data_IF_810586702442
#
_entry.id   IF_810586702442
#
_cell.length_a   1.000
_cell.length_b   1.000
_cell.length_c   1.000
_cell.angle_alpha   90.00
_cell.angle_beta   90.00
_cell.angle_gamma   90.00
#
_symmetry.space_group_name_H-M   'P 1'
#
loop_
_entity.id
_entity.type
_entity.pdbx_description
1 polymer ?
#
# COMPACT_ATOMS: atom_id res chain seq x y z
N UNK A 1 -16.86 33.35 17.15
CA UNK A 1 -15.02 32.90 17.26
C UNK A 1 -15.00 32.32 18.00
N UNK A 2 -14.84 32.12 19.16
CA UNK A 2 -14.56 31.42 20.63
C UNK A 2 -15.06 30.47 19.96
N UNK A 3 -16.83 29.70 20.66
CA UNK A 3 -17.10 28.53 20.35
C UNK A 3 -16.45 27.81 19.23
N UNK A 4 -16.67 28.40 18.06
CA UNK A 4 -16.44 27.34 16.69
C UNK A 4 -15.17 26.87 16.76
N UNK A 5 -13.90 28.04 17.26
CA UNK A 5 -12.67 27.64 17.42
C UNK A 5 -12.40 26.23 18.46
N UNK A 6 -13.05 26.56 19.76
CA UNK A 6 -13.64 25.30 20.62
C UNK A 6 -14.24 23.97 19.79
N UNK A 7 -14.93 24.54 19.30
CA UNK A 7 -15.79 22.95 18.46
C UNK A 7 -14.78 22.43 17.42
N UNK A 8 -13.97 23.54 17.02
CA UNK A 8 -13.08 22.62 15.83
C UNK A 8 -11.86 21.98 17.05
N UNK A 9 -11.14 22.47 17.48
CA UNK A 9 -10.26 21.70 18.67
C UNK A 9 -10.68 20.64 19.10
N UNK A 10 -11.95 20.56 20.00
CA UNK A 10 -12.80 19.39 20.40
C UNK A 10 -12.56 17.89 18.76
N UNK A 11 -12.89 18.10 17.70
CA UNK A 11 -13.36 17.39 17.35
C UNK A 11 -11.94 16.94 16.29
N UNK A 12 -10.54 17.95 16.67
CA UNK A 12 -9.31 17.00 16.25
C UNK A 12 -9.08 16.36 17.08
N UNK A 13 -9.44 16.61 18.61
CA UNK A 13 -8.87 15.84 20.14
C UNK A 13 -9.76 14.44 19.57
N UNK A 14 -10.73 14.78 19.65
CA UNK A 14 -12.03 13.17 19.31
C UNK A 14 -11.22 12.25 18.17
N UNK A 15 -10.48 12.98 17.04
CA UNK A 15 -9.53 12.04 15.83
C UNK A 15 -8.61 12.01 16.43
N UNK A 16 -7.55 12.76 16.61
CA UNK A 16 -6.23 12.26 17.05
C UNK A 16 -6.07 11.50 18.45
N UNK A 17 -7.33 11.52 19.25
CA UNK A 17 -7.09 10.38 20.23
C UNK A 17 -7.35 8.90 19.79
N UNK A 18 -7.85 8.75 18.41
CA UNK A 18 -7.71 7.18 18.19
C UNK A 18 -6.12 6.66 18.58
N UNK A 19 -4.93 6.98 18.81
CA UNK A 19 -3.97 6.57 18.84
C UNK A 19 -3.44 7.04 20.50
N UNK A 20 -3.18 6.61 21.54
CA UNK A 20 -2.13 7.09 22.59
C UNK A 20 -0.91 6.00 22.31
N UNK A 21 0.02 6.83 23.22
CA UNK A 21 1.63 6.66 22.28
C UNK A 21 2.11 6.93 23.63
N UNK A 22 3.29 6.09 23.78
CA UNK A 22 4.43 6.43 25.02
C UNK A 22 5.82 6.36 24.38
N UNK A 23 6.56 7.58 24.50
CA UNK A 23 7.81 7.36 23.48
C UNK A 23 8.86 8.92 24.10
N UNK A 24 9.88 9.33 23.44
CA UNK A 24 10.59 10.62 23.20
C UNK A 24 9.46 11.54 22.60
N UNK A 25 9.70 12.87 23.27
CA UNK A 25 8.92 13.75 22.44
C UNK A 25 8.99 14.17 20.78
N UNK A 26 10.08 13.82 20.49
CA UNK A 26 10.54 13.77 19.06
C UNK A 26 9.85 12.75 18.17
N UNK A 27 9.64 11.37 18.72
CA UNK A 27 9.15 10.30 18.29
C UNK A 27 7.56 10.44 18.35
N UNK A 28 6.97 11.58 19.50
CA UNK A 28 5.93 11.40 19.78
C UNK A 28 5.13 12.41 18.68
N UNK A 29 6.17 13.87 19.07
CA UNK A 29 5.47 14.71 17.58
C UNK A 29 5.42 14.25 16.13
N UNK A 30 6.04 13.24 15.81
CA UNK A 30 6.45 12.63 14.18
C UNK A 30 4.84 12.32 14.61
N UNK A 31 4.51 10.82 15.37
CA UNK A 31 3.47 10.08 15.14
C UNK A 31 1.98 11.00 15.05
N UNK A 32 2.14 11.73 16.03
CA UNK A 32 0.65 12.92 15.58
C UNK A 32 1.01 13.61 14.52
N UNK A 33 1.88 14.06 14.37
CA UNK A 33 1.96 15.35 12.64
C UNK A 33 1.67 14.19 11.68
N UNK A 34 2.09 12.46 11.56
CA UNK A 34 1.95 11.94 10.86
C UNK A 34 0.01 11.53 10.98
N UNK A 35 -0.49 11.07 11.84
CA UNK A 35 -1.85 10.81 12.23
C UNK A 35 -2.30 11.92 11.68
N UNK A 36 -2.54 13.10 11.92
CA UNK A 36 -2.81 15.03 11.58
C UNK A 36 -2.53 14.84 9.96
N UNK A 37 -2.14 14.30 9.08
CA UNK A 37 -1.44 14.38 7.86
C UNK A 37 -2.23 13.48 7.10
N UNK A 38 -2.93 12.12 7.96
CA UNK A 38 -3.65 10.89 7.54
C UNK A 38 -4.79 11.76 7.54
N UNK A 39 -5.77 12.50 8.55
CA UNK A 39 -6.76 13.06 8.17
C UNK A 39 -7.03 14.31 6.95
N UNK A 40 -6.29 14.99 7.01
CA UNK A 40 -6.68 15.65 5.67
C UNK A 40 -7.02 15.38 4.78
N UNK A 41 -6.98 14.24 3.68
CA UNK A 41 -7.29 13.66 2.55
C UNK A 41 -7.88 12.20 2.82
N UNK A 42 -8.73 11.11 2.04
CA UNK A 42 -9.66 12.72 1.33
C UNK A 42 -10.74 13.32 2.00
N UNK A 43 -10.79 14.29 1.10
CA UNK A 43 -11.93 15.54 2.30
C UNK A 43 -13.35 15.66 1.92
N UNK A 44 -14.19 15.94 2.99
CA UNK A 44 -15.50 16.19 2.29
C UNK A 44 -15.77 17.19 1.87
N UNK A 45 -16.27 16.69 0.53
CA UNK A 45 -17.02 17.66 -0.90
C UNK A 45 -18.88 17.36 -1.10
N UNK A 46 -19.33 17.80 0.06
CA UNK A 46 -20.59 18.25 -0.02
C UNK A 46 -20.85 19.29 0.68
N UNK A 47 -22.83 19.83 0.78
CA UNK A 47 -22.85 20.77 1.32
C UNK A 47 -23.64 19.88 2.86
N UNK A 48 -24.08 20.64 3.49
CA UNK A 48 -24.59 20.59 4.96
C UNK A 48 -26.12 20.08 4.66
N UNK A 49 -26.88 20.13 3.26
CA UNK A 49 -27.67 18.88 3.04
C UNK A 49 -27.66 17.96 2.60
N UNK A 50 -26.78 17.63 2.56
CA UNK A 50 -26.39 16.38 1.71
C UNK A 50 -25.85 16.49 -0.03
N UNK A 51 -26.15 17.80 -0.60
CA UNK A 51 -25.81 18.01 -1.82
C UNK A 51 -24.44 18.41 -2.07
N UNK A 52 -23.99 17.74 -3.34
CA UNK A 52 -22.61 17.41 -3.96
C UNK A 52 -22.81 17.51 -5.35
N UNK A 53 -21.93 17.88 -6.17
CA UNK A 53 -21.43 17.50 -7.21
C UNK A 53 -20.88 16.49 -8.27
N UNK A 54 -21.71 15.20 -8.65
CA UNK A 54 -21.15 14.45 -9.20
C UNK A 54 -20.30 14.15 -10.28
N UNK A 55 -19.56 13.36 -10.81
CA UNK A 55 -18.09 13.44 -12.38
C UNK A 55 -19.06 13.63 -13.11
N UNK A 56 -20.37 13.38 -13.29
CA UNK A 56 -21.48 13.57 -14.58
C UNK A 56 -21.41 14.95 -14.71
N UNK A 57 -21.18 16.26 -13.90
CA UNK A 57 -21.52 16.95 -13.41
C UNK A 57 -23.02 17.67 -12.88
N UNK A 58 -23.91 16.46 -12.72
CA UNK A 58 -24.68 16.77 -11.83
C UNK A 58 -25.23 17.19 -10.45
N UNK A 59 -25.89 17.81 -10.09
CA UNK A 59 -26.22 17.85 -8.67
C UNK A 59 -26.97 16.87 -7.84
N UNK A 60 -25.79 15.71 -7.02
CA UNK A 60 -26.77 14.67 -6.45
C UNK A 60 -26.57 15.03 -5.06
N UNK A 61 -27.73 13.93 -4.20
CA UNK A 61 -28.32 13.83 -2.87
C UNK A 61 -27.81 12.89 -2.13
N UNK A 62 -26.61 12.85 -0.62
CA UNK A 62 -26.85 11.69 -0.49
C UNK A 62 -27.63 12.20 1.41
N UNK A 63 -27.44 10.93 2.12
CA UNK A 63 -28.23 11.32 3.63
C UNK A 63 -27.61 10.25 4.31
N UNK A 64 -26.70 8.96 3.48
CA UNK A 64 -26.59 7.90 4.38
C UNK A 64 -24.79 7.21 4.11
N UNK A 65 -24.25 8.91 3.60
CA UNK A 65 -22.30 8.55 3.68
C UNK A 65 -22.52 9.92 3.61
N UNK A 66 -21.72 10.48 4.12
CA UNK A 66 -20.38 11.68 3.78
C UNK A 66 -19.66 11.22 2.09
N UNK A 67 -20.30 12.35 1.27
CA UNK A 67 -19.15 12.43 -0.08
C UNK A 67 -18.21 12.84 0.34
N UNK A 68 -17.19 12.11 0.17
CA UNK A 68 -15.40 12.47 -0.50
C UNK A 68 -14.87 12.66 -1.31
N UNK A 69 -14.09 13.47 -1.75
CA UNK A 69 -13.01 13.92 -2.72
C UNK A 69 -11.79 13.60 -2.35
N UNK A 70 -11.04 13.90 -3.52
CA UNK A 70 -9.02 13.97 -3.61
C UNK A 70 -8.65 12.41 -3.27
N UNK A 71 -8.82 11.81 -4.48
CA UNK A 71 -9.05 10.34 -4.21
C UNK A 71 -7.27 10.09 -5.12
N UNK A 72 -6.28 10.54 -4.68
CA UNK A 72 -4.73 10.14 -5.06
C UNK A 72 -4.66 8.15 -4.92
N UNK A 73 -5.93 7.67 -5.04
CA UNK A 73 -5.36 5.94 -5.02
C UNK A 73 -4.32 5.13 -5.11
N UNK A 74 -3.69 5.55 -6.40
CA UNK A 74 -2.28 5.08 -6.83
C UNK A 74 -1.22 5.21 -5.39
N UNK A 75 -1.24 5.99 -4.55
CA UNK A 75 -0.60 5.93 -3.45
C UNK A 75 -1.46 5.79 -2.59
N UNK A 76 -2.53 5.90 -1.83
CA UNK A 76 -3.54 5.91 -0.82
C UNK A 76 -4.19 4.54 -0.44
N UNK A 77 -3.61 3.74 -1.46
CA UNK A 77 -4.26 2.32 -1.37
C UNK A 77 -3.08 1.65 -0.49
N UNK A 78 -2.16 1.77 -0.38
CA UNK A 78 -0.93 1.09 0.14
C UNK A 78 -1.16 1.34 1.52
N UNK A 79 -1.28 2.69 2.42
CA UNK A 79 -1.87 2.26 3.90
C UNK A 79 -2.84 3.15 4.18
N UNK A 80 -2.56 4.41 3.71
CA UNK A 80 -3.64 5.25 4.15
C UNK A 80 -5.04 4.52 4.31
N UNK A 81 -5.97 4.19 3.34
CA UNK A 81 -7.06 3.28 3.43
C UNK A 81 -7.33 2.04 4.38
N UNK A 82 -5.69 1.08 4.06
CA UNK A 82 -6.43 0.09 5.34
C UNK A 82 -5.92 1.00 6.71
N UNK A 83 -5.30 2.17 6.60
CA UNK A 83 -5.04 2.65 8.17
C UNK A 83 -6.50 2.91 8.31
N UNK A 84 -7.38 3.45 7.66
CA UNK A 84 -8.92 3.99 7.69
C UNK A 84 -9.37 2.72 8.14
N UNK A 85 -9.58 1.51 7.07
CA UNK A 85 -10.56 0.20 7.66
C UNK A 85 -9.97 -0.07 9.47
N UNK A 86 -8.66 0.07 9.55
CA UNK A 86 -8.40 -0.31 10.74
C UNK A 86 -8.90 0.79 12.18
N UNK A 87 -8.98 2.09 11.64
CA UNK A 87 -9.09 3.33 12.92
C UNK A 87 -10.40 3.99 12.70
N UNK A 88 -10.88 4.59 11.40
CA UNK A 88 -11.77 5.22 11.25
C UNK A 88 -12.62 4.86 10.13
N UNK A 89 -13.38 3.13 11.08
CA UNK A 89 -14.27 2.40 10.06
C UNK A 89 -15.28 3.35 9.52
N UNK A 90 -15.94 4.31 9.76
CA UNK A 90 -17.10 4.80 9.16
C UNK A 90 -16.88 5.80 7.86
N UNK A 91 -15.64 6.34 8.45
CA UNK A 91 -14.63 7.00 7.53
C UNK A 91 -14.56 6.26 5.83
N UNK A 92 -14.15 5.14 6.31
CA UNK A 92 -13.94 4.22 5.25
C UNK A 92 -14.95 3.88 4.50
N UNK A 93 -16.40 3.50 5.26
CA UNK A 93 -17.47 3.06 4.43
C UNK A 93 -17.90 4.24 3.69
N UNK A 94 -17.63 5.82 4.31
CA UNK A 94 -18.11 7.14 3.64
C UNK A 94 -17.68 7.02 1.60
N UNK A 95 -16.21 6.46 2.48
CA UNK A 95 -15.55 7.15 1.32
C UNK A 95 -15.14 5.77 0.19
N UNK A 96 -15.87 4.45 0.43
CA UNK A 96 -16.33 3.41 -0.33
C UNK A 96 -17.63 3.76 -1.23
N UNK A 97 -18.33 4.15 -0.60
CA UNK A 97 -19.55 4.72 -1.17
C UNK A 97 -19.29 5.73 -1.88
N UNK A 98 -18.38 6.75 -1.58
CA UNK A 98 -18.34 8.10 -2.48
C UNK A 98 -17.88 7.73 -4.08
N UNK A 99 -16.70 6.44 -3.53
CA UNK A 99 -16.20 5.49 -4.82
C UNK A 99 -17.07 4.88 -5.64
N UNK A 100 -18.57 4.54 -4.72
CA UNK A 100 -19.44 3.58 -5.54
C UNK A 100 -20.30 4.42 -6.45
N UNK A 101 -20.76 5.67 -5.55
CA UNK A 101 -21.41 7.15 -6.39
C UNK A 101 -20.75 7.68 -7.55
N UNK A 102 -19.32 7.86 -7.63
CA UNK A 102 -18.55 7.98 -8.84
C UNK A 102 -19.05 6.89 -9.90
N UNK A 103 -18.60 5.80 -9.64
CA UNK A 103 -19.15 4.48 -10.99
C UNK A 103 -19.93 4.46 -11.31
N UNK A 104 -21.66 5.42 -10.65
CA UNK A 104 -22.15 5.34 -10.89
C UNK A 104 -22.40 6.38 -12.12
N UNK A 105 -22.08 7.76 -11.53
CA UNK A 105 -21.85 8.88 -12.46
C UNK A 105 -21.13 8.91 -13.38
N UNK A 106 -19.92 8.31 -13.37
CA UNK A 106 -19.14 7.92 -14.62
C UNK A 106 -19.28 7.64 -15.49
N UNK A 107 -19.25 8.15 -16.82
CA UNK A 107 -19.86 7.95 -18.04
C UNK A 107 -18.96 6.25 -18.58
N UNK A 108 -18.04 6.30 -17.68
CA UNK A 108 -16.88 5.16 -18.34
C UNK A 108 -17.48 4.17 -17.76
N UNK A 109 -18.76 4.31 -16.28
CA UNK A 109 -18.90 3.12 -15.69
C UNK A 109 -17.13 2.66 -15.01
N UNK A 110 -16.42 3.17 -14.28
CA UNK A 110 -14.89 3.31 -14.14
C UNK A 110 -15.04 3.82 -12.16
N UNK A 111 -14.34 3.42 -11.46
CA UNK A 111 -13.92 3.42 -9.95
C UNK A 111 -12.84 5.18 -10.02
N UNK A 112 -12.89 5.79 -9.30
CA UNK A 112 -11.99 6.97 -9.42
C UNK A 112 -10.61 6.58 -9.51
N UNK A 113 -10.07 7.03 -10.24
CA UNK A 113 -8.69 7.34 -10.70
C UNK A 113 -7.55 8.07 -9.91
N UNK A 114 -7.53 9.15 -10.48
CA UNK A 114 -7.29 10.76 -9.13
C UNK A 114 -8.49 11.73 -9.59
N UNK A 115 -9.72 11.35 -8.73
CA UNK A 115 -10.51 12.11 -8.75
C UNK A 115 -10.61 13.25 -7.66
N UNK A 116 -11.09 14.75 -8.07
CA UNK A 116 -10.64 15.84 -7.31
C UNK A 116 -12.39 16.56 -8.02
N UNK A 117 -13.02 17.27 -6.79
CA UNK A 117 -13.77 18.03 -6.55
C UNK A 117 -14.96 17.98 -8.30
N UNK A 118 -15.41 16.82 -8.41
CA UNK A 118 -16.12 16.22 -9.03
C UNK A 118 -15.74 15.96 -10.78
N UNK A 119 -14.57 16.17 -10.82
CA UNK A 119 -13.62 15.90 -12.00
C UNK A 119 -12.92 14.79 -12.26
N UNK A 120 -12.64 13.75 -13.07
CA UNK A 120 -11.33 12.77 -12.82
C UNK A 120 -10.59 13.55 -13.70
N UNK A 121 -8.98 13.40 -12.97
CA UNK A 121 -7.96 13.87 -13.76
C UNK A 121 -7.41 12.38 -14.46
N UNK A 122 -7.22 11.80 -14.03
CA UNK A 122 -6.70 10.13 -14.92
C UNK A 122 -5.07 10.63 -14.60
N UNK A 123 -4.99 11.21 -13.46
CA UNK A 123 -3.52 11.44 -13.21
C UNK A 123 -3.22 9.75 -12.57
N UNK A 124 -1.59 9.62 -12.66
CA UNK A 124 -0.96 8.48 -12.41
C UNK A 124 -1.95 6.89 -13.06
N UNK A 125 -1.09 5.82 -12.97
CA UNK A 125 -1.68 4.42 -13.26
C UNK A 125 -2.16 3.68 -12.79
N UNK A 126 -2.73 2.17 -12.80
CA UNK A 126 -3.32 1.44 -12.39
C UNK A 126 -4.99 1.75 -12.20
N UNK A 127 -6.03 0.91 -11.56
CA UNK A 127 -7.63 1.29 -11.07
C UNK A 127 -7.47 0.68 -9.52
N UNK A 128 -6.16 1.25 -8.75
CA UNK A 128 -6.41 1.02 -7.49
C UNK A 128 -7.35 1.41 -6.84
N UNK A 129 -8.46 1.92 -7.15
CA UNK A 129 -9.81 2.19 -5.95
C UNK A 129 -10.78 0.47 -6.08
N UNK A 130 -10.03 -0.64 -6.65
CA UNK A 130 -9.96 -1.72 -6.45
C UNK A 130 -9.83 -2.74 -5.63
N UNK A 131 -8.33 -2.10 -5.32
CA UNK A 131 -7.94 -2.48 -3.62
C UNK A 131 -8.81 -1.49 -2.63
N UNK A 132 -8.42 -0.35 -2.87
CA UNK A 132 -9.27 0.39 -1.69
C UNK A 132 -10.84 -0.57 -1.37
N UNK A 133 -11.87 -0.88 -2.22
CA UNK A 133 -12.87 -1.63 -2.06
C UNK A 133 -12.80 -2.75 -1.61
N UNK A 134 -12.01 -3.85 -2.21
CA UNK A 134 -11.33 -4.98 -1.96
C UNK A 134 -11.03 -5.16 -0.53
N UNK A 135 -10.25 -4.48 -0.02
CA UNK A 135 -9.36 -4.43 1.42
C UNK A 135 -10.68 -4.26 2.67
N UNK A 136 -11.25 -3.23 2.16
CA UNK A 136 -12.72 -2.78 3.06
C UNK A 136 -13.96 -3.93 3.12
N UNK A 137 -14.16 -4.19 1.89
CA UNK A 137 -14.52 -5.44 2.23
C UNK A 137 -14.26 -6.93 2.33
N UNK A 138 -12.27 -6.63 2.45
CA UNK A 138 -12.07 -7.76 3.88
C UNK A 138 -11.95 -7.64 4.76
N UNK A 139 -12.53 -6.23 5.49
CA UNK A 139 -11.89 -5.85 6.62
C UNK A 139 -13.39 -5.53 7.04
N UNK A 140 -14.53 -6.10 6.18
CA UNK A 140 -16.05 -6.20 6.92
C UNK A 140 -16.54 -4.92 7.14
N UNK A 141 -15.64 -3.61 6.16
CA UNK A 141 -16.81 -2.62 5.78
C UNK A 141 -18.09 -2.83 5.91
N UNK A 142 -19.01 -2.17 5.86
CA UNK A 142 -20.42 -2.42 5.43
C UNK A 142 -20.53 -1.26 4.07
N UNK A 143 -20.69 -2.05 3.25
CA UNK A 143 -21.21 -1.52 2.25
C UNK A 143 -21.60 -2.78 0.82
N UNK A 144 -22.21 -2.01 0.10
CA UNK A 144 -23.14 -2.86 -1.16
C UNK A 144 -22.12 -3.78 -1.91
N UNK A 145 -21.67 -5.02 -1.64
CA UNK A 145 -20.94 -5.92 -2.02
C UNK A 145 -21.09 -6.66 -3.85
N UNK A 146 -22.19 -6.35 -4.08
CA UNK A 146 -22.60 -6.60 -4.94
C UNK A 146 -22.26 -5.49 -6.27
N UNK A 147 -22.62 -4.49 -5.92
CA UNK A 147 -22.58 -2.74 -6.87
C UNK A 147 -20.60 -2.76 -6.93
N UNK A 148 -20.40 -3.36 -5.53
CA UNK A 148 -18.48 -3.11 -5.03
C UNK A 148 -18.02 -4.34 -6.00
N UNK A 149 -17.91 -5.38 -6.68
CA UNK A 149 -17.82 -6.27 -7.25
C UNK A 149 -18.13 -5.96 -8.95
N UNK A 150 -19.08 -5.46 -8.96
CA UNK A 150 -19.45 -5.03 -10.22
C UNK A 150 -18.85 -3.72 -10.79
N UNK A 151 -18.32 -2.76 -9.97
CA UNK A 151 -17.52 -1.22 -9.83
C UNK A 151 -16.29 -2.20 -10.15
N UNK A 152 -15.95 -3.06 -9.47
CA UNK A 152 -14.42 -3.01 -9.84
C UNK A 152 -14.39 -3.95 -11.11
N UNK A 153 -14.95 -4.78 -11.12
CA UNK A 153 -14.63 -5.39 -12.39
C UNK A 153 -15.10 -4.59 -13.98
N UNK A 154 -16.24 -3.60 -13.79
CA UNK A 154 -16.17 -2.33 -15.11
C UNK A 154 -15.39 -2.10 -15.02
N UNK A 155 -14.21 -1.39 -14.03
CA UNK A 155 -12.76 -0.71 -13.98
C UNK A 155 -11.81 -1.63 -14.58
N UNK A 156 -11.96 -2.56 -14.56
CA UNK A 156 -10.92 -3.98 -14.75
C UNK A 156 -11.07 -3.73 -16.59
N UNK A 157 -12.23 -3.77 -16.70
CA UNK A 157 -12.80 -4.25 -18.73
C UNK A 157 -13.16 -2.90 -19.12
N UNK A 158 -13.19 -1.31 -18.78
CA UNK A 158 -12.99 -0.33 -19.18
C UNK A 158 -12.06 -0.26 -20.77
N UNK A 159 -11.99 -0.54 -21.60
CA UNK A 159 -11.27 -0.47 -23.29
C UNK A 159 -10.51 0.43 -22.97
N UNK A 160 -10.87 1.69 -22.82
CA UNK A 160 -11.03 3.49 -22.88
C UNK A 160 -10.07 3.62 -22.04
N UNK A 161 -9.85 3.37 -20.76
CA UNK A 161 -8.73 3.33 -19.63
C UNK A 161 -7.28 2.49 -20.52
N UNK A 162 -6.19 3.73 -20.29
CA UNK A 162 -4.78 3.64 -19.76
C UNK A 162 -3.93 2.36 -20.87
N UNK A 163 -4.29 1.92 -21.51
CA UNK A 163 -3.95 0.52 -21.97
C UNK A 163 -4.60 -1.00 -21.67
N UNK A 164 -5.54 -0.24 -21.15
CA UNK A 164 -6.90 -2.15 -20.53
C UNK A 164 -6.74 -2.69 -22.00
N UNK A 165 -7.37 -2.37 -22.74
CA UNK A 165 -8.28 -2.96 -23.67
C UNK A 165 -6.81 -3.94 -24.48
N UNK A 166 -5.60 -3.11 -24.67
CA UNK A 166 -4.78 -4.40 -25.25
C UNK A 166 -3.83 -5.26 -24.29
N UNK A 167 -4.09 -4.77 -22.82
CA UNK A 167 -3.57 -5.51 -21.18
C UNK A 167 -4.35 -6.85 -21.58
N UNK A 168 -5.82 -6.74 -21.86
CA UNK A 168 -6.50 -7.81 -21.92
C UNK A 168 -6.14 -8.90 -22.90
N UNK A 169 -5.51 -8.42 -24.03
CA UNK A 169 -5.80 -8.87 -25.60
C UNK A 169 -4.14 -9.97 -24.70
N UNK A 170 -3.35 -9.48 -24.67
CA UNK A 170 -1.36 -9.60 -24.63
C UNK A 170 -1.15 -10.22 -23.65
N UNK A 171 -1.99 -9.75 -22.89
CA UNK A 171 -1.48 -10.01 -21.13
C UNK A 171 -0.36 -9.11 -20.78
N UNK A 172 0.06 -8.11 -21.51
CA UNK A 172 0.86 -6.84 -20.95
C UNK A 172 0.55 -5.60 -21.77
N UNK A 173 0.87 -4.47 -21.30
CA UNK A 173 0.77 -2.97 -21.93
C UNK A 173 2.11 -2.83 -22.93
N UNK A 174 2.24 -3.08 -24.44
CA UNK A 174 3.11 -2.60 -25.07
C UNK A 174 4.18 -0.87 -24.87
N UNK A 175 4.90 -1.12 -24.90
CA UNK A 175 5.86 0.17 -25.17
C UNK A 175 5.57 1.14 -25.64
N UNK A 176 5.39 0.33 -26.90
CA UNK A 176 5.27 1.20 -28.19
C UNK A 176 3.84 1.79 -28.37
N UNK A 177 2.85 1.08 -27.28
CA UNK A 177 1.29 1.64 -27.15
C UNK A 177 1.29 2.59 -26.29
N UNK A 178 2.21 2.66 -24.92
CA UNK A 178 2.52 3.39 -23.49
C UNK A 178 3.64 2.79 -23.31
N UNK A 179 4.11 3.76 -22.80
CA UNK A 179 5.76 4.50 -22.50
C UNK A 179 6.10 3.71 -21.43
N UNK A 180 4.94 3.68 -20.14
CA UNK A 180 4.92 3.39 -18.67
C UNK A 180 4.29 1.74 -18.73
N UNK A 181 4.24 1.44 -20.04
CA UNK A 181 3.39 0.00 -20.33
C UNK A 181 4.12 -1.31 -19.15
N UNK A 182 5.04 -1.18 -18.53
CA UNK A 182 5.83 -2.29 -17.86
C UNK A 182 5.03 -2.34 -16.21
N UNK A 183 5.12 -1.10 -15.82
CA UNK A 183 4.52 -0.70 -14.36
C UNK A 183 3.06 -0.61 -14.32
N UNK A 184 2.33 -0.65 -15.68
CA UNK A 184 1.07 -0.84 -15.42
C UNK A 184 0.54 -2.03 -15.56
N UNK A 185 1.40 -2.67 -16.21
CA UNK A 185 1.42 -4.35 -16.33
C UNK A 185 1.29 -5.03 -14.96
N UNK A 186 2.51 -4.47 -14.00
CA UNK A 186 2.79 -4.82 -12.92
C UNK A 186 1.35 -4.67 -12.03
N UNK A 187 1.10 -3.18 -12.17
CA UNK A 187 0.51 -2.87 -11.13
C UNK A 187 -1.66 -3.37 -11.73
N UNK A 188 -1.87 -3.49 -12.93
CA UNK A 188 -3.10 -3.99 -13.23
C UNK A 188 -3.20 -5.53 -12.81
N UNK A 189 -1.85 -6.39 -12.95
CA UNK A 189 -1.64 -7.95 -11.88
C UNK A 189 -2.56 -7.85 -10.59
N UNK A 190 -1.66 -6.90 -9.72
CA UNK A 190 -2.29 -6.62 -8.57
C UNK A 190 -3.67 -6.21 -8.44
N UNK A 191 -3.57 -5.26 -9.33
CA UNK A 191 -5.94 -5.03 -9.23
C UNK A 191 -6.46 -6.25 -9.36
N UNK A 192 -6.21 -7.05 -10.57
CA UNK A 192 -6.76 -8.17 -10.88
C UNK A 192 -6.67 -9.18 -9.73
N UNK A 193 -5.63 -9.49 -9.29
CA UNK A 193 -5.57 -10.41 -8.36
C UNK A 193 -6.60 -9.36 -7.32
N UNK A 194 -7.01 -8.27 -6.70
CA UNK A 194 -7.89 -8.27 -5.65
C UNK A 194 -8.96 -8.50 -6.75
N UNK A 195 -9.68 -8.40 -7.53
CA UNK A 195 -10.77 -9.01 -8.39
C UNK A 195 -11.27 -10.56 -7.62
N UNK A 196 -10.22 -11.04 -8.48
CA UNK A 196 -9.83 -12.21 -7.71
C UNK A 196 -10.26 -12.85 -6.82
N UNK A 197 -9.81 -12.14 -5.89
CA UNK A 197 -9.90 -12.78 -4.43
C UNK A 197 -11.54 -12.38 -3.61
N UNK A 198 -12.30 -11.44 -4.27
CA UNK A 198 -13.39 -10.68 -3.90
C UNK A 198 -14.37 -11.78 -4.58
N UNK A 199 -14.56 -11.82 -5.99
CA UNK A 199 -15.16 -12.76 -6.67
C UNK A 199 -14.91 -14.28 -5.83
N UNK A 200 -13.93 -14.51 -5.81
CA UNK A 200 -13.72 -15.81 -5.05
C UNK A 200 -14.42 -16.00 -3.63
N UNK A 201 -14.37 -15.58 -2.98
CA UNK A 201 -15.18 -15.15 -1.56
C UNK A 201 -16.43 -14.99 -1.90
N UNK A 202 -16.98 -13.98 -2.87
CA UNK A 202 -18.44 -13.83 -3.32
C UNK A 202 -19.18 -15.46 -4.44
N UNK A 203 -18.02 -16.26 -4.41
CA UNK A 203 -18.17 -17.75 -4.47
C UNK A 203 -18.84 -17.59 -6.40
N UNK A 204 -17.99 -16.66 -7.09
CA UNK A 204 -18.12 -16.49 -8.65
C UNK A 204 -16.92 -17.31 -8.63
N UNK A 205 -16.77 -17.90 -9.40
CA UNK A 205 -15.85 -19.34 -9.88
C UNK A 205 -15.09 -18.59 -11.37
N UNK A 206 -16.05 -18.23 -12.33
CA UNK A 206 -15.93 -17.83 -13.41
C UNK A 206 -15.15 -16.65 -13.81
N UNK A 207 -15.35 -15.37 -13.03
CA UNK A 207 -14.75 -14.33 -12.60
C UNK A 207 -13.30 -14.63 -11.96
N UNK A 208 -13.73 -15.26 -10.82
CA UNK A 208 -12.79 -15.57 -9.87
C UNK A 208 -11.51 -16.41 -11.22
N UNK A 209 -11.76 -17.19 -11.63
CA UNK A 209 -10.83 -17.94 -12.84
C UNK A 209 -10.06 -16.92 -13.83
N UNK A 210 -11.14 -16.08 -14.23
CA UNK A 210 -10.63 -15.13 -15.32
C UNK A 210 -9.53 -14.30 -14.46
N UNK A 211 -9.87 -13.73 -13.83
CA UNK A 211 -8.64 -12.76 -12.84
C UNK A 211 -7.67 -13.18 -11.91
N UNK A 212 -7.79 -14.52 -11.49
CA UNK A 212 -6.37 -15.40 -11.05
C UNK A 212 -5.70 -15.66 -12.35
N UNK A 213 -6.05 -15.46 -13.29
CA UNK A 213 -5.39 -15.58 -14.55
C UNK A 213 -4.12 -14.64 -15.06
N UNK A 214 -5.37 -12.96 -15.30
CA UNK A 214 -5.00 -11.96 -15.36
C UNK A 214 -3.79 -11.75 -14.05
N UNK A 215 -3.68 -11.87 -12.75
CA UNK A 215 -3.16 -11.91 -11.58
C UNK A 215 -1.80 -11.95 -12.15
N UNK A 216 -1.91 -13.07 -12.91
CA UNK A 216 -0.41 -14.07 -13.30
C UNK A 216 0.61 -13.18 -14.50
N UNK A 217 -0.17 -11.89 -14.83
CA UNK A 217 0.46 -11.47 -15.98
C UNK A 217 1.46 -10.35 -15.79
N UNK A 218 2.03 -10.11 -14.64
CA UNK A 218 2.86 -9.67 -14.42
C UNK A 218 4.24 -10.07 -15.01
N UNK A 219 4.63 -11.28 -14.99
CA UNK A 219 5.24 -12.30 -15.58
C UNK A 219 6.04 -12.16 -17.01
N UNK A 220 5.15 -11.66 -17.81
CA UNK A 220 5.13 -10.95 -19.46
C UNK A 220 5.97 -9.92 -19.57
N UNK A 221 6.56 -9.01 -18.06
CA UNK A 221 7.31 -8.14 -17.98
C UNK A 221 8.49 -8.46 -17.59
N UNK A 222 8.56 -9.49 -16.84
CA UNK A 222 9.89 -9.93 -16.60
C UNK A 222 10.83 -10.27 -17.27
N UNK A 223 11.84 -10.13 -17.67
CA UNK A 223 13.31 -10.75 -18.53
C UNK A 223 14.08 -11.51 -18.29
N UNK A 224 13.88 -12.82 -18.17
CA UNK A 224 14.49 -14.03 -17.62
C UNK A 224 16.43 -14.00 -17.66
N UNK A 225 16.79 -13.03 -18.77
CA UNK A 225 17.76 -13.08 -19.24
C UNK A 225 18.88 -12.00 -17.92
N UNK A 226 17.90 -10.96 -17.80
CA UNK A 226 18.28 -9.79 -16.75
C UNK A 226 17.92 -9.90 -15.83
N UNK A 227 17.08 -10.63 -15.02
CA UNK A 227 16.08 -10.43 -13.89
C UNK A 227 15.38 -9.48 -13.48
N UNK A 228 15.19 -8.48 -14.61
CA UNK A 228 14.36 -7.41 -14.15
C UNK A 228 13.35 -6.99 -14.75
N UNK A 229 12.35 -6.33 -14.10
CA UNK A 229 10.68 -6.04 -15.18
C UNK A 229 12.11 -5.14 -15.90
N UNK A 230 11.31 -5.54 -17.35
CA UNK A 230 11.75 -4.50 -18.63
C UNK A 230 10.64 -4.33 -19.34
N UNK A 231 10.41 -3.27 -20.51
CA UNK A 231 9.53 -3.13 -21.55
C UNK A 231 9.62 -4.10 -22.72
N UNK A 232 8.59 -4.35 -22.96
CA UNK A 232 7.98 -4.82 -23.98
C UNK A 232 7.21 -4.87 -24.67
N UNK A 233 7.76 -4.43 -26.16
CA UNK A 233 7.10 -4.05 -27.68
C UNK A 233 5.75 -5.20 -27.73
N UNK A 234 5.01 -4.80 -28.88
CA UNK A 234 3.77 -5.35 -29.58
C UNK A 234 3.74 -6.47 -29.90
N UNK A 235 4.97 -6.53 -30.89
CA UNK A 235 5.62 -7.64 -31.60
C UNK A 235 6.10 -8.89 -30.40
N UNK A 236 6.00 -8.48 -29.05
CA UNK A 236 6.35 -9.48 -27.89
C UNK A 236 8.05 -9.59 -27.93
N UNK A 237 8.90 -8.60 -28.29
CA UNK A 237 10.32 -8.40 -27.98
C UNK A 237 10.53 -7.37 -27.07
N UNK A 238 11.74 -7.48 -26.69
CA UNK A 238 11.82 -6.76 -25.28
C UNK A 238 12.54 -5.79 -26.29
N UNK A 239 12.00 -4.40 -25.59
CA UNK A 239 12.78 -3.10 -26.18
C UNK A 239 14.33 -3.07 -25.75
N UNK A 240 15.03 -2.41 -27.00
CA UNK A 240 16.27 -2.75 -26.80
C UNK A 240 17.42 -1.23 -26.19
N UNK A 241 18.00 -1.59 -26.03
CA UNK A 241 18.82 -0.08 -25.19
C UNK A 241 18.60 -0.21 -23.62
N UNK A 242 18.17 -1.45 -23.01
CA UNK A 242 17.57 -1.89 -21.66
C UNK A 242 18.39 -1.13 -20.71
N UNK A 243 18.12 0.02 -19.95
CA UNK A 243 19.42 0.55 -18.58
C UNK A 243 18.35 0.59 -17.15
N UNK A 244 18.95 -0.38 -16.35
CA UNK A 244 18.04 -0.43 -15.47
C UNK A 244 18.34 0.46 -14.21
N UNK A 245 18.87 1.53 -14.89
CA UNK A 245 19.05 2.74 -13.59
C UNK A 245 18.36 4.06 -14.21
N UNK A 246 18.23 3.97 -15.57
CA UNK A 246 17.46 4.90 -15.78
C UNK A 246 16.03 5.12 -16.09
N UNK A 247 15.55 6.55 -14.95
CA UNK A 247 14.05 7.00 -14.66
C UNK A 247 13.47 6.96 -16.10
N UNK A 248 13.78 7.86 -17.51
CA UNK A 248 12.90 8.27 -18.15
C UNK A 248 13.37 6.55 -19.51
N UNK A 249 12.52 6.66 -20.04
CA UNK A 249 11.84 5.44 -21.36
C UNK A 249 12.55 3.95 -21.40
N UNK A 250 12.14 3.48 -20.06
CA UNK A 250 12.40 1.96 -19.81
C UNK A 250 10.77 1.63 -19.41
N UNK A 251 10.08 1.57 -19.72
CA UNK A 251 8.70 1.01 -19.45
C UNK A 251 7.89 1.72 -17.99
N UNK A 252 8.56 2.77 -17.32
CA UNK A 252 8.09 2.62 -15.79
C UNK A 252 7.57 4.21 -15.56
N UNK A 253 6.17 4.26 -14.64
CA UNK A 253 6.35 5.53 -14.31
C UNK A 253 6.55 6.10 -13.35
N UNK A 254 7.30 6.78 -13.00
CA UNK A 254 8.45 7.19 -12.49
C UNK A 254 8.98 6.08 -11.50
N UNK A 255 10.42 6.61 -11.19
CA UNK A 255 11.29 5.39 -10.89
C UNK A 255 11.95 4.54 -12.21
N UNK A 256 12.18 3.51 -11.60
CA UNK A 256 13.34 2.81 -12.89
C UNK A 256 13.12 1.23 -12.59
N UNK A 257 13.79 0.33 -13.44
CA UNK A 257 13.64 -1.44 -12.64
C UNK A 257 13.79 -1.59 -11.76
N UNK A 258 14.70 -1.26 -10.97
CA UNK A 258 15.39 -1.28 -9.39
C UNK A 258 14.19 -1.25 -8.48
N UNK A 259 13.29 -0.53 -8.73
CA UNK A 259 12.14 0.03 -7.65
C UNK A 259 11.36 -1.03 -8.44
N UNK A 260 10.77 -1.20 -9.67
CA UNK A 260 9.63 -1.58 -10.14
C UNK A 260 9.65 -2.95 -10.34
N UNK A 261 10.63 -3.81 -10.93
CA UNK A 261 11.15 -4.85 -10.45
C UNK A 261 10.80 -5.83 -9.32
N UNK A 262 10.46 -5.05 -7.96
CA UNK A 262 9.60 -5.44 -6.89
C UNK A 262 8.15 -5.53 -6.08
N UNK A 263 7.61 -4.54 -7.29
CA UNK A 263 6.55 -4.33 -7.49
C UNK A 263 5.73 -5.61 -7.79
N UNK A 264 5.14 -6.67 -6.71
CA UNK A 264 4.49 -7.84 -7.25
C UNK A 264 4.28 -8.12 -5.44
N UNK A 265 3.39 -7.39 -4.94
CA UNK A 265 2.88 -7.79 -3.73
C UNK A 265 1.48 -8.79 -3.37
N UNK A 266 1.70 -8.98 -4.13
CA UNK A 266 0.20 -9.91 -4.23
C UNK A 266 1.00 -11.59 -4.68
N UNK A 267 2.34 -11.72 -4.80
CA UNK A 267 2.51 -12.73 -5.42
C UNK A 267 4.63 -13.11 -5.21
N UNK A 268 4.71 -12.50 -3.76
CA UNK A 268 6.24 -12.49 -3.53
C UNK A 268 6.94 -13.48 -3.45
N UNK A 269 6.51 -14.85 -3.53
CA UNK A 269 6.93 -16.26 -3.55
C UNK A 269 6.86 -16.01 -5.17
N UNK A 270 6.36 -15.97 -5.98
CA UNK A 270 6.29 -16.30 -7.62
C UNK A 270 7.48 -15.38 -8.16
N UNK A 271 7.54 -14.21 -7.01
CA UNK A 271 8.89 -13.21 -7.67
C UNK A 271 9.99 -13.67 -7.33
N UNK A 272 10.16 -14.05 -5.93
CA UNK A 272 11.38 -15.01 -5.47
C UNK A 272 11.37 -16.53 -6.29
N UNK A 273 10.94 -16.87 -7.33
CA UNK A 273 10.88 -18.20 -8.01
C UNK A 273 11.35 -17.54 -9.57
N UNK A 274 10.89 -16.20 -9.67
CA UNK A 274 11.34 -15.83 -11.20
C UNK A 274 12.52 -15.25 -11.41
N UNK A 275 12.97 -14.87 -10.07
CA UNK A 275 14.34 -13.99 -9.54
C UNK A 275 15.75 -15.15 -9.56
N UNK A 276 15.33 -16.63 -9.33
CA UNK A 276 16.12 -17.43 -9.63
C UNK A 276 15.88 -18.06 -7.97
N UNK A 277 14.90 -17.68 -7.24
CA UNK A 277 15.42 -18.54 -5.77
C UNK A 277 15.42 -17.26 -4.87
N UNK A 278 15.59 -18.01 -3.49
CA UNK A 278 15.51 -17.24 -2.02
C UNK A 278 16.97 -16.47 -1.90
N UNK A 279 18.00 -17.07 -2.03
CA UNK A 279 19.35 -16.81 -2.14
C UNK A 279 19.76 -15.75 -3.29
N UNK A 280 19.41 -15.15 -4.23
CA UNK A 280 19.65 -14.91 -5.42
C UNK A 280 18.63 -13.11 -5.36
N UNK A 281 17.18 -14.03 -4.92
CA UNK A 281 16.40 -12.56 -4.31
C UNK A 281 16.67 -11.89 -3.30
N UNK A 282 17.39 -12.14 -1.67
CA UNK A 282 18.08 -11.70 -0.99
C UNK A 282 19.05 -10.93 -1.47
N UNK A 283 19.86 -11.26 -2.17
CA UNK A 283 21.04 -10.72 -3.08
C UNK A 283 20.36 -9.21 -3.47
N UNK A 284 19.71 -9.52 -4.21
CA UNK A 284 19.28 -8.31 -4.97
C UNK A 284 18.31 -7.72 -4.00
N UNK A 285 17.95 -7.62 -3.63
CA UNK A 285 16.80 -7.03 -2.39
C UNK A 285 18.44 -6.06 -1.29
N UNK A 286 19.39 -6.93 -0.97
CA UNK A 286 20.64 -6.29 -0.56
C UNK A 286 21.38 -5.39 -0.87
N UNK A 287 21.13 -5.30 -2.77
CA UNK A 287 21.95 -4.86 -3.41
C UNK A 287 21.13 -3.34 -4.11
N UNK A 288 19.61 -3.56 -4.42
CA UNK A 288 18.64 -2.84 -3.59
C UNK A 288 18.87 -1.18 -2.95
N UNK A 289 19.42 -2.20 -1.43
CA UNK A 289 19.46 -1.06 -0.32
C UNK A 289 20.70 -0.66 -0.06
N UNK A 290 21.39 -0.94 -1.40
CA UNK A 290 23.59 -0.68 -0.87
C UNK A 290 24.15 -0.26 -2.12
N UNK A 291 23.71 -0.46 -2.90
CA UNK A 291 24.42 -0.09 -4.22
C UNK A 291 24.12 1.89 -4.75
N UNK A 292 25.08 1.98 -4.84
CA UNK A 292 24.76 3.94 -5.17
C UNK A 292 24.08 3.86 -6.41
N UNK A 293 23.33 4.52 -6.66
CA UNK A 293 22.58 5.78 -7.93
C UNK A 293 23.77 6.48 -8.37
N UNK A 294 24.37 6.34 -9.60
CA UNK A 294 25.13 7.22 -9.97
C UNK A 294 24.23 8.24 -10.24
N UNK A 295 25.02 9.74 -9.93
CA UNK A 295 24.56 11.14 -9.79
C UNK A 295 23.91 11.29 -11.28
N UNK A 296 24.36 10.74 -12.52
CA UNK A 296 23.60 11.17 -13.46
C UNK A 296 22.12 10.34 -13.56
N UNK A 297 21.72 9.46 -12.73
CA UNK A 297 19.97 9.22 -12.98
C UNK A 297 19.94 9.47 -12.09
N UNK A 298 20.53 10.32 -10.69
CA UNK A 298 19.45 10.85 -9.69
C UNK A 298 18.79 12.36 -10.43
N UNK A 299 19.45 13.06 -10.66
CA UNK A 299 19.17 14.11 -11.41
C UNK A 299 18.11 13.87 -12.36
N UNK A 300 17.65 12.85 -12.62
CA UNK A 300 16.47 12.61 -13.34
C UNK A 300 14.88 11.94 -12.69
N UNK A 301 15.39 12.12 -11.04
CA UNK A 301 14.55 12.03 -10.10
C UNK A 301 14.05 13.66 -9.99
N UNK A 302 12.71 13.32 -9.91
CA UNK A 302 12.04 15.01 -9.58
C UNK A 302 11.50 14.64 -8.07
N UNK A 303 11.01 15.73 -7.25
CA UNK A 303 10.14 15.47 -6.02
C UNK A 303 11.02 14.52 -4.97
N UNK A 304 12.50 14.23 -4.96
CA UNK A 304 12.87 12.94 -3.90
C UNK A 304 14.58 13.86 -3.78
N UNK A 305 14.60 14.04 -2.20
CA UNK A 305 16.14 14.31 -2.17
C UNK A 305 16.99 12.80 -1.79
N UNK A 306 18.47 13.24 -2.27
CA UNK A 306 19.54 12.02 -1.69
C UNK A 306 19.31 11.52 -0.35
N UNK A 307 18.80 12.10 0.85
CA UNK A 307 18.16 11.59 2.18
C UNK A 307 16.66 10.96 1.86
N UNK A 308 16.19 11.17 0.59
CA UNK A 308 15.07 10.27 0.68
C UNK A 308 15.68 8.44 0.52
N UNK A 309 16.97 8.08 -0.24
CA UNK A 309 17.28 7.62 -0.87
C UNK A 309 18.20 6.18 0.05
N UNK A 310 18.04 4.98 0.24
CA UNK A 310 19.14 4.37 0.76
C UNK A 310 19.49 2.87 -0.37
N UNK A 311 20.81 3.48 -0.98
CA UNK A 311 20.68 2.45 -2.48
C UNK A 311 20.23 2.79 -3.21
N UNK A 312 19.50 1.95 -3.75
CA UNK A 312 18.39 2.62 -4.82
C UNK A 312 16.79 2.11 -4.64
N UNK A 313 16.68 2.10 -3.13
CA UNK A 313 15.25 2.13 -2.65
C UNK A 313 15.09 3.65 -2.79
N UNK A 314 13.78 3.85 -2.80
CA UNK A 314 13.42 5.26 -3.26
C UNK A 314 12.19 5.65 -1.95
N UNK A 315 12.30 5.84 -0.67
CA UNK A 315 11.47 5.77 0.10
C UNK A 315 9.47 7.54 -0.40
N UNK A 316 10.20 7.90 -0.78
CA UNK A 316 9.60 8.92 -0.97
C UNK A 316 8.89 8.77 -2.43
N UNK A 317 9.00 8.05 -3.20
CA UNK A 317 7.88 7.07 -4.18
C UNK A 317 7.40 5.59 -3.75
N UNK A 318 5.95 5.87 -3.46
CA UNK A 318 5.36 5.02 -3.02
C UNK A 318 4.93 3.11 -3.62
N UNK A 319 5.79 3.18 -5.19
CA UNK A 319 5.67 1.48 -5.05
C UNK A 319 7.26 0.90 -4.29
N UNK A 320 7.96 1.81 -3.62
CA UNK A 320 8.64 0.87 -2.59
C UNK A 320 8.12 1.27 -1.46
N UNK A 321 7.31 1.31 -0.84
CA UNK A 321 6.99 0.98 0.54
C UNK A 321 6.72 -0.20 1.20
N UNK A 322 6.41 -1.23 0.25
CA UNK A 322 6.27 -2.51 0.71
C UNK A 322 7.44 -3.35 0.53
N UNK A 323 8.55 -2.72 -0.20
CA UNK A 323 9.92 -3.23 0.14
C UNK A 323 10.81 -4.26 0.64
N UNK A 324 10.86 -3.17 1.75
CA UNK A 324 11.23 -3.84 2.98
C UNK A 324 10.91 -4.70 3.96
N UNK A 325 9.48 -4.71 3.45
CA UNK A 325 8.94 -6.22 4.30
C UNK A 325 9.37 -7.38 3.20
N UNK A 326 9.70 -6.89 2.04
CA UNK A 326 9.92 -8.43 1.06
C UNK A 326 10.56 -9.65 2.08
N UNK A 327 11.78 -9.47 2.59
CA UNK A 327 12.24 -9.99 3.27
C UNK A 327 12.06 -11.07 4.06
N UNK A 328 10.47 -11.32 4.89
CA UNK A 328 10.12 -11.90 5.61
C UNK A 328 9.28 -13.24 4.84
N UNK A 329 9.40 -13.50 3.43
CA UNK A 329 9.31 -14.38 2.36
C UNK A 329 10.82 -14.77 2.51
N UNK A 330 11.59 -14.65 2.85
CA UNK A 330 12.73 -14.97 2.97
C UNK A 330 13.68 -15.85 4.28
N UNK A 331 15.17 -16.33 3.84
CA UNK A 331 15.54 -17.45 4.83
C UNK A 331 16.22 -16.10 5.72
N UNK A 332 15.93 -14.99 5.50
CA UNK A 332 16.46 -13.41 6.66
C UNK A 332 15.38 -12.13 6.78
N UNK A 333 14.32 -12.75 7.58
CA UNK A 333 13.51 -12.10 7.87
C UNK A 333 13.52 -11.14 8.68
N UNK A 334 14.84 -10.84 9.69
CA UNK A 334 15.65 -9.94 10.48
C UNK A 334 16.39 -8.69 9.61
N UNK A 335 15.94 -8.75 8.59
CA UNK A 335 16.66 -7.64 7.72
C UNK A 335 15.78 -6.93 7.37
N UNK A 336 14.50 -7.18 7.57
CA UNK A 336 12.87 -6.47 7.18
C UNK A 336 13.29 -5.13 8.38
N UNK A 337 13.84 -6.20 9.91
CA UNK A 337 13.44 -5.32 11.06
C UNK A 337 14.48 -3.50 11.45
N UNK A 338 15.59 -4.30 10.29
CA UNK A 338 17.02 -3.62 10.21
C UNK A 338 16.75 -2.54 9.27
N UNK A 339 15.58 -2.56 8.42
CA UNK A 339 15.68 -1.72 7.17
C UNK A 339 14.49 -1.08 7.15
N UNK A 340 13.32 -1.39 8.00
CA UNK A 340 12.45 -0.28 8.56
C UNK A 340 12.69 0.32 9.73
N UNK A 341 13.50 0.49 10.34
CA UNK A 341 14.37 0.59 11.74
C UNK A 341 15.15 2.52 11.13
N UNK A 342 16.06 1.58 9.62
CA UNK A 342 16.78 2.75 9.12
C UNK A 342 15.92 3.68 8.59
N UNK A 343 14.83 3.14 7.55
CA UNK A 343 14.19 3.93 7.03
C UNK A 343 13.51 5.32 7.96
N UNK A 344 12.93 4.66 9.19
CA UNK A 344 12.38 5.44 9.88
C UNK A 344 13.04 6.51 10.54
N UNK A 345 14.75 6.31 10.98
CA UNK A 345 15.45 7.03 11.72
C UNK A 345 15.71 7.98 10.81
N UNK A 346 16.12 7.80 9.62
CA UNK A 346 16.83 8.84 8.31
C UNK A 346 15.59 9.46 7.78
N UNK A 347 14.59 8.80 7.03
CA UNK A 347 13.71 9.61 6.05
C UNK A 347 12.19 10.30 7.16
N UNK A 348 12.20 10.44 8.14
CA UNK A 348 11.32 10.61 8.97
C UNK A 348 11.66 11.91 10.23
N UNK A 349 11.35 13.18 10.48
CA UNK A 349 11.71 13.76 11.18
C UNK A 349 10.69 15.08 11.40
N UNK A 350 11.06 15.83 13.10
CA UNK A 350 9.62 15.99 13.45
C UNK A 350 9.65 17.86 13.13
N UNK A 351 10.44 18.42 11.79
CA UNK A 351 10.43 19.17 11.51
C UNK A 351 9.51 19.74 10.29
N UNK A 352 9.43 20.77 9.87
CA UNK A 352 8.34 21.52 8.55
C UNK A 352 9.10 20.72 7.25
N UNK A 353 10.07 20.34 6.84
CA UNK A 353 10.66 19.56 5.61
C UNK A 353 10.66 18.06 6.36
N UNK A 354 10.08 17.24 7.29
CA UNK A 354 10.71 16.07 7.71
C UNK A 354 10.12 15.00 7.05
N UNK A 355 9.61 15.38 6.10
CA UNK A 355 9.37 14.14 5.14
C UNK A 355 10.32 13.92 4.01
N UNK A 356 11.03 12.97 3.30
CA UNK A 356 11.91 12.83 2.10
C UNK A 356 11.37 12.60 0.56
N UNK A 357 9.87 12.55 0.68
CA UNK A 357 9.66 13.21 -0.22
C UNK A 357 7.79 14.24 -0.12
N UNK A 358 6.72 13.49 -1.39
CA UNK A 358 5.64 14.26 -0.93
C UNK A 358 4.92 13.08 -0.19
N UNK A 359 4.07 14.06 1.18
CA UNK A 359 3.15 12.54 1.93
C UNK A 359 2.09 12.30 0.83
N UNK A 360 1.81 12.61 -0.11
CA UNK A 360 0.73 12.11 -1.37
C UNK A 360 -0.75 11.55 -0.38
N UNK A 361 -1.24 12.69 -0.18
CA UNK A 361 -2.52 12.73 0.38
C UNK A 361 -2.89 11.55 1.91
N UNK A 362 -1.40 11.60 2.52
CA UNK A 362 -1.15 10.70 3.30
C UNK A 362 -0.84 10.01 3.73
N UNK A 363 -0.44 9.31 2.51
CA UNK A 363 0.13 7.63 2.25
C UNK A 363 1.42 7.15 3.21
N UNK A 364 2.35 8.11 2.90
CA UNK A 364 3.61 8.19 3.75
C UNK A 364 3.39 8.44 5.21
N UNK A 365 2.77 9.38 5.83
CA UNK A 365 2.28 9.63 6.70
C UNK A 365 1.68 7.99 7.71
N UNK A 366 0.93 7.53 6.61
CA UNK A 366 -0.09 5.96 7.28
C UNK A 366 1.32 5.45 7.17
N UNK A 367 2.05 4.60 6.44
CA UNK A 367 3.10 4.17 6.35
C UNK A 367 3.86 4.45 7.58
N UNK A 368 4.21 5.67 8.21
CA UNK A 368 5.06 5.93 9.27
C UNK A 368 4.05 5.15 10.63
N UNK A 369 2.75 5.62 10.28
CA UNK A 369 1.81 4.69 11.94
C UNK A 369 1.80 3.38 11.57
N UNK A 370 1.62 2.78 10.57
CA UNK A 370 1.83 0.76 10.53
C UNK A 370 3.45 0.69 11.07
N UNK A 371 4.23 1.06 10.54
CA UNK A 371 5.36 0.39 10.86
C UNK A 371 5.90 1.00 12.55
N UNK A 372 5.55 2.11 12.59
CA UNK A 372 5.65 2.49 14.21
C UNK A 372 5.10 1.37 14.99
N UNK A 373 3.77 0.82 14.80
CA UNK A 373 2.84 -0.01 15.56
C UNK A 373 3.80 -1.17 15.61
N UNK A 374 5.07 -1.62 14.34
CA UNK A 374 5.62 -2.93 14.13
C UNK A 374 4.67 -3.47 13.34
N UNK A 375 4.09 -3.45 12.23
CA UNK A 375 3.48 -4.21 11.00
C UNK A 375 3.08 -3.38 9.86
N UNK A 376 2.72 -3.71 8.53
CA UNK A 376 2.39 -2.57 7.47
C UNK A 376 1.46 -3.99 6.49
N UNK A 377 0.36 -3.21 6.09
CA UNK A 377 -0.40 -3.92 4.88
C UNK A 377 0.21 -4.01 3.44
N UNK A 378 1.41 -5.17 3.37
CA UNK A 378 1.69 -5.14 2.47
C UNK A 378 0.88 -5.31 0.89
N UNK A 379 0.31 -6.16 1.10
CA UNK A 379 -1.08 -6.48 0.21
C UNK A 379 -2.33 -6.33 0.67
N UNK A 380 -3.25 -5.11 0.69
CA UNK A 380 -4.02 -4.51 0.56
C UNK A 380 -4.99 -5.41 -0.48
N UNK A 381 -6.18 -6.03 0.23
CA UNK A 381 -7.04 -7.02 -0.33
C UNK A 381 -6.62 -8.56 0.49
N UNK A 382 -5.69 -8.47 0.97
CA UNK A 382 -5.79 -9.51 2.32
C UNK A 382 -6.14 -9.21 3.54
N UNK A 383 -6.40 -10.10 4.33
CA UNK A 383 -6.48 -9.69 5.81
C UNK A 383 -5.37 -9.65 6.45
N UNK A 384 -4.07 -9.57 5.86
CA UNK A 384 -3.16 -9.91 6.74
C UNK A 384 -2.00 -8.41 6.80
N UNK A 385 -1.13 -8.41 7.56
CA UNK A 385 -0.34 -7.16 8.07
C UNK A 385 0.86 -7.88 8.43
N UNK A 386 1.81 -7.53 7.39
CA UNK A 386 3.22 -8.23 7.45
C UNK A 386 4.00 -7.81 8.77
N UNK A 387 4.54 -8.42 10.05
CA UNK A 387 5.24 -8.06 11.01
C UNK A 387 7.01 -7.53 10.45
N UNK A 388 7.05 -6.29 11.16
CA UNK A 388 8.22 -5.53 10.84
C UNK A 388 8.70 -5.49 12.60
N UNK A 389 9.51 -4.11 13.21
CA UNK A 389 9.92 -4.15 14.22
C UNK A 389 8.94 -2.94 15.11
N UNK A 390 8.28 -2.14 15.74
CA UNK A 390 7.71 -1.03 16.32
C UNK A 390 8.96 -0.25 16.86
N UNK A 391 8.71 1.07 16.39
CA UNK A 391 9.45 1.98 16.59
C UNK A 391 9.32 2.19 18.62
N UNK A 392 7.89 2.75 19.13
CA UNK A 392 7.38 3.35 20.73
C UNK A 392 7.55 2.01 21.10
N UNK A 393 7.87 2.35 22.84
CA UNK A 393 7.94 1.37 23.90
C UNK A 393 6.34 0.88 24.00
N UNK A 394 4.95 1.73 23.71
CA UNK A 394 3.94 1.59 24.08
C UNK A 394 2.91 2.27 23.47
N UNK A 395 1.81 1.61 22.01
CA UNK A 395 1.02 2.36 21.40
C UNK A 395 -0.14 1.30 22.36
N UNK A 396 -1.58 1.96 22.02
CA UNK A 396 -2.91 1.74 22.12
C UNK A 396 -3.71 2.70 21.33
N UNK A 397 -4.41 1.74 20.30
CA UNK A 397 -4.97 2.18 18.97
C UNK A 397 -6.39 1.55 19.55
N UNK A 398 -7.22 2.83 19.25
CA UNK A 398 -8.53 2.28 18.78
C UNK A 398 -8.88 2.00 17.38
N UNK A 399 -9.74 0.37 17.80
CA UNK A 399 -9.89 0.05 16.20
C UNK A 399 -11.63 -0.59 16.27
N UNK A 400 -12.11 -0.16 17.05
CA UNK A 400 -13.77 -0.45 17.46
C UNK A 400 -14.35 0.28 18.42
N UNK A 401 -15.34 0.36 18.53
CA UNK A 401 -16.22 0.67 19.94
C UNK A 401 -15.83 -0.46 21.37
N UNK A 402 -15.17 0.14 21.83
CA UNK A 402 -14.35 -0.65 23.23
C UNK A 402 -13.46 -1.42 22.83
N UNK A 403 -13.06 -1.72 21.73
CA UNK A 403 -12.21 -2.47 21.13
C UNK A 403 -10.58 -1.76 20.76
N UNK A 404 -9.79 -2.08 21.94
CA UNK A 404 -8.67 -1.59 21.20
C UNK A 404 -7.12 -2.70 20.95
N UNK A 405 -6.44 -2.23 20.28
CA UNK A 405 -5.21 -2.57 19.71
C UNK A 405 -4.05 -2.33 20.69
N UNK A 406 -3.70 -2.95 21.95
CA UNK A 406 -1.79 -2.97 22.61
C UNK A 406 -0.92 -3.28 22.22
N UNK A 407 -0.16 -2.25 21.83
CA UNK A 407 1.53 -2.77 21.33
C UNK A 407 2.23 -2.38 22.09
N UNK A 408 3.08 -3.95 22.99
CA UNK A 408 3.99 -3.14 23.97
C UNK A 408 5.58 -3.35 23.58
N UNK A 409 6.48 -3.08 23.27
CA UNK A 409 7.56 -3.25 23.18
C UNK A 409 8.54 -2.44 24.32
N UNK A 410 8.83 -2.62 25.53
CA UNK A 410 9.00 -1.90 26.42
C UNK A 410 10.63 -1.51 26.36
N UNK A 411 11.13 -2.53 25.76
CA UNK A 411 12.64 -2.48 25.58
C UNK A 411 13.22 -2.36 24.53
N UNK A 412 12.42 -1.38 23.05
CA UNK A 412 12.53 -1.07 21.98
C UNK A 412 13.33 0.22 22.69
N UNK A 413 14.30 0.59 21.20
CA UNK A 413 15.57 1.73 21.17
C UNK A 413 16.10 2.02 20.25
N UNK A 414 17.35 2.81 19.67
CA UNK A 414 17.86 2.97 18.66
C UNK A 414 18.54 1.46 18.73
N UNK A 415 19.24 0.66 19.78
CA UNK A 415 20.16 -0.18 19.61
C UNK A 415 19.43 -1.60 19.56
N UNK A 416 17.91 -1.28 20.47
CA UNK A 416 17.37 -2.53 20.55
C UNK A 416 16.12 -2.88 19.38
N UNK A 417 16.47 -2.87 17.77
CA UNK A 417 15.51 -2.61 16.98
C UNK A 417 15.40 -4.23 16.15
N UNK A 418 15.59 -5.57 16.78
CA UNK A 418 15.45 -6.81 16.48
C UNK A 418 14.25 -7.38 17.32
N UNK A 419 13.44 -7.90 16.55
CA UNK A 419 12.50 -9.21 17.26
C UNK A 419 13.26 -10.54 17.36
N UNK A 420 13.07 -10.78 18.46
CA UNK A 420 12.96 -12.21 19.25
C UNK A 420 12.12 -12.96 19.42
N UNK A 421 10.82 -12.30 19.65
CA UNK A 421 9.58 -12.97 19.84
C UNK A 421 8.40 -11.98 19.59
N UNK A 422 7.13 -12.08 19.26
CA UNK A 422 5.76 -12.32 19.60
C UNK A 422 5.25 -12.72 20.32
N UNK A 423 4.27 -12.31 20.93
CA UNK A 423 3.06 -12.68 21.79
C UNK A 423 2.20 -12.03 21.18
N UNK A 424 1.08 -12.71 20.97
CA UNK A 424 -0.50 -12.12 20.81
C UNK A 424 -1.36 -12.97 22.15
N UNK A 425 -1.86 -11.91 22.95
CA UNK A 425 -2.92 -11.90 23.83
C UNK A 425 -1.93 -12.75 24.51
N UNK A 426 -0.63 -12.47 25.29
CA UNK A 426 -0.02 -13.07 26.25
C UNK A 426 0.23 -14.42 25.74
N UNK A 427 0.21 -15.39 24.58
CA UNK A 427 0.75 -16.37 23.74
C UNK A 427 1.75 -16.66 22.77
N UNK A 428 2.48 -17.40 22.65
CA UNK A 428 3.45 -17.17 21.49
C UNK A 428 3.00 -17.24 20.28
N UNK A 429 3.43 -16.44 19.28
CA UNK A 429 3.31 -16.36 17.81
C UNK A 429 4.20 -16.47 16.99
N UNK A 430 4.06 -17.40 16.29
CA UNK A 430 4.91 -17.59 15.46
C UNK A 430 5.10 -17.15 13.81
N UNK A 431 3.50 -16.89 13.31
CA UNK A 431 3.91 -16.27 11.93
C UNK A 431 4.07 -14.73 11.73
N UNK A 432 4.66 -15.06 10.82
CA UNK A 432 5.56 -13.31 9.71
C UNK A 432 4.42 -12.44 10.32
N UNK A 433 3.13 -12.31 10.04
CA UNK A 433 2.10 -12.08 9.76
C UNK A 433 0.73 -11.85 10.50
N UNK A 434 0.48 -10.67 11.19
CA UNK A 434 -1.07 -10.93 11.97
C UNK A 434 -2.40 -11.08 11.14
N UNK A 435 -3.24 -11.77 11.56
CA UNK A 435 -4.47 -10.68 10.69
C UNK A 435 -5.52 -9.71 10.85
N UNK A 436 -6.19 -9.54 10.49
CA UNK A 436 -7.79 -8.57 10.38
C UNK A 436 -8.32 -9.45 11.76
N UNK A 437 -8.64 -10.83 11.80
CA UNK A 437 -9.15 -11.78 12.27
C UNK A 437 -8.57 -11.86 14.12
N UNK A 438 -7.25 -11.62 14.12
CA UNK A 438 -6.67 -11.34 15.04
C UNK A 438 -6.88 -10.25 15.99
N UNK A 439 -7.05 -9.27 14.92
CA UNK A 439 -7.38 -7.82 15.86
C UNK A 439 -8.76 -7.30 16.12
N UNK A 440 -9.72 -7.62 15.53
CA UNK A 440 -11.10 -6.99 15.20
C UNK A 440 -11.98 -6.95 16.42
N UNK A 441 -11.14 -7.86 17.42
CA UNK A 441 -11.86 -7.93 18.89
C UNK A 441 -11.55 -7.58 20.02
N UNK A 442 -10.20 -6.32 19.63
CA UNK A 442 -8.77 -6.28 20.75
C UNK A 442 -7.99 -6.87 20.71
N UNK A 443 -6.55 -6.49 20.82
CA UNK A 443 -5.59 -7.50 20.88
C UNK A 443 -4.51 -6.64 21.94
N UNK A 444 -3.38 -7.80 22.43
CA UNK A 444 -2.16 -7.13 22.61
C UNK A 444 -0.90 -7.78 22.10
N UNK A 445 -0.51 -6.93 21.18
CA UNK A 445 0.68 -7.51 20.73
C UNK A 445 2.05 -7.17 21.30
N UNK A 446 3.28 -8.30 22.03
CA UNK A 446 4.10 -7.61 22.63
C UNK A 446 5.22 -8.36 22.20
N UNK A 447 6.33 -7.48 21.80
CA UNK A 447 7.34 -7.30 21.03
C UNK A 447 8.67 -8.05 22.43
N UNK A 448 10.15 -8.82 21.70
CA UNK A 448 10.88 -8.97 22.65
C UNK A 448 11.97 -8.01 22.13
N UNK A 449 12.07 -7.17 22.33
CA UNK A 449 13.77 -6.43 21.53
C UNK A 449 14.60 -6.79 21.71
N UNK A 450 15.79 -6.53 20.93
CA UNK A 450 17.23 -7.06 21.24
C UNK A 450 17.73 -6.30 20.56
N UNK A 451 19.35 -6.47 20.58
CA UNK A 451 20.55 -5.33 19.97
C UNK A 451 20.90 -5.80 18.96
N UNK A 452 20.77 -7.20 19.15
CA UNK A 452 21.21 -8.08 17.97
C UNK A 452 20.51 -9.14 16.97
N UNK A 453 20.18 -9.17 15.46
CA UNK A 453 19.58 -10.36 15.04
C UNK A 453 19.17 -11.67 15.00
N UNK A 454 18.23 -11.82 15.59
CA UNK A 454 18.27 -13.79 15.01
C UNK A 454 18.52 -14.03 13.95
N UNK A 455 19.48 -14.14 13.25
CA UNK A 455 19.69 -15.05 11.86
C UNK A 455 19.49 -16.52 11.58
N UNK A 456 19.01 -17.19 12.80
CA UNK A 456 18.49 -18.27 12.50
C UNK A 456 17.01 -18.48 12.24
N UNK A 457 15.96 -17.69 12.59
CA UNK A 457 14.98 -17.48 12.47
C UNK A 457 14.84 -17.46 11.44
N UNK A 458 14.07 -18.66 10.73
CA UNK A 458 13.22 -18.44 9.43
C UNK A 458 11.55 -18.76 9.66
N UNK A 459 10.81 -18.99 8.77
CA UNK A 459 9.53 -19.18 8.53
C UNK A 459 9.12 -20.66 7.52
N UNK A 460 8.54 -21.09 8.47
CA UNK A 460 7.64 -22.01 7.63
C UNK A 460 6.90 -21.75 6.58
N UNK A 461 6.13 -22.56 5.40
CA UNK A 461 5.78 -22.27 4.36
C UNK A 461 3.70 -21.17 4.79
N UNK A 462 3.60 -21.77 6.27
CA UNK A 462 2.10 -21.91 6.57
C UNK A 462 2.54 -20.40 7.86
N UNK A 463 3.47 -20.43 7.83
CA UNK A 463 4.03 -18.89 8.87
C UNK A 463 4.43 -17.96 8.06
N UNK A 464 4.70 -18.26 6.83
CA UNK A 464 5.03 -16.81 5.86
C UNK A 464 3.99 -16.14 5.63
N UNK A 465 3.36 -14.80 5.37
CA UNK A 465 2.94 -14.11 4.32
C UNK A 465 2.09 -14.31 3.11
N UNK A 466 1.04 -14.32 2.80
CA UNK A 466 0.55 -14.57 1.68
C UNK A 466 0.98 -14.43 0.92
N UNK A 467 0.96 -15.81 -0.48
CA UNK A 467 1.37 -15.02 -1.74
C UNK A 467 0.93 -16.14 -2.96
N UNK A 468 0.02 -15.92 -3.65
CA UNK A 468 -0.92 -16.09 -4.75
C UNK A 468 -0.11 -17.72 -5.04
N UNK A 469 0.89 -17.93 -5.99
CA UNK A 469 1.58 -18.67 -6.13
C UNK A 469 1.92 -19.68 -4.92
N UNK A 470 1.40 -19.45 -3.78
CA UNK A 470 1.27 -20.55 -2.41
C UNK A 470 0.10 -21.36 -2.81
N UNK A 471 -0.82 -20.60 -2.92
CA UNK A 471 -2.50 -20.82 -2.73
C UNK A 471 -2.64 -22.77 -3.85
N UNK A 472 -3.37 -23.76 -3.19
CA UNK A 472 -3.51 -24.90 -3.23
C UNK A 472 -4.72 -24.72 -4.37
#
# INVERSE_FOLDING_TARGET
FDQAAADAARKWEEQMSVIEAQGSDEALRMLYTSLYHTMINPSVYMDTDGKYRGVDHEIHQTRDFNNYTVFSVWDTYRALHPLFNLICRDRSRDIVNSMLAHYRQSVHRILPVWSHMGNENWCMIGYHSVSVVGDALDKEIDVDRKLALEAMIGSANCDYYDGTGIYKQLGYVPYDVKSTGSSMTLEYAYDDWVIYRTARRMGLSDEAETYRRRALNYRNVFDPETGFARARMSDGSWKPDFNRYDTHGQGFIEGNSWNYSMYVPHDPAGLIALMGGDGQFTARLDSLFTEYLPDRYFAQTEDVTREGLLGMYVHGNEPSHHVPYLYMWTSQPWKTQYWVREIMDRMYRPTVDGLCGNDDCGQMSAWYIFTAMGFYPVCPGTDQYVLGAPYLPYMKVRIGEGCYLEIKAPSVSSKNRYVHGVKLNGKPYTRAYITYADLKGGAVLEFDMRSTPDKRRCFSAEERPYSLSCEQ
#
